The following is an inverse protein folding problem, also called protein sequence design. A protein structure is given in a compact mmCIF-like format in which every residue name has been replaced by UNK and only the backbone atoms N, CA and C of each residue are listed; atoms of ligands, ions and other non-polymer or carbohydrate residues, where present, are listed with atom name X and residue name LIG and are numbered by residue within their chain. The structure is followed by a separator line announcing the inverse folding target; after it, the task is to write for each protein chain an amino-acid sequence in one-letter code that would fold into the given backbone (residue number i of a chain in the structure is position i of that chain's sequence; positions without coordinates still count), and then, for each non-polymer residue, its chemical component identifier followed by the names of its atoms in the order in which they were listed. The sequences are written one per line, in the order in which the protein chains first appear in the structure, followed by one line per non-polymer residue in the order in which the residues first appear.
data_IF_937565724735
#
_entry.id   IF_937565724735
#
_cell.length_a   1.000
_cell.length_b   1.000
_cell.length_c   1.000
_cell.angle_alpha   90.00
_cell.angle_beta   90.00
_cell.angle_gamma   90.00
#
_symmetry.space_group_name_H-M   'P 1'
#
loop_
_entity.id
_entity.type
_entity.pdbx_description
1 polymer ?
#
# COMPACT_ATOMS: atom_id res chain seq x y z
N UNK A 1 -0.83 -18.88 23.90
CA UNK A 1 -2.06 -18.24 22.77
C UNK A 1 -0.82 -17.13 22.02
N UNK A 2 -0.06 -17.81 21.01
CA UNK A 2 1.15 -17.55 20.16
C UNK A 2 0.36 -15.59 19.33
N UNK A 3 1.19 -15.32 19.81
CA UNK A 3 0.45 -13.75 19.02
C UNK A 3 1.13 -13.66 17.98
N UNK A 4 0.66 -13.68 16.52
CA UNK A 4 1.37 -14.09 15.32
C UNK A 4 1.92 -12.10 15.00
N UNK A 5 3.45 -12.21 15.57
CA UNK A 5 4.47 -11.32 15.06
C UNK A 5 4.20 -10.94 14.14
N UNK A 6 3.66 -9.81 13.66
CA UNK A 6 3.47 -9.12 12.69
C UNK A 6 4.94 -8.31 12.10
N UNK A 7 5.62 -9.25 11.50
CA UNK A 7 7.02 -8.89 10.94
C UNK A 7 7.11 -7.37 10.22
N UNK A 8 6.49 -8.24 9.13
CA UNK A 8 6.62 -6.48 7.71
C UNK A 8 4.67 -6.26 6.93
N UNK A 9 4.88 -5.11 7.17
CA UNK A 9 4.00 -5.19 6.28
C UNK A 9 4.32 -4.69 4.48
N UNK A 10 3.37 -5.35 4.11
CA UNK A 10 3.67 -4.96 2.28
C UNK A 10 2.38 -4.64 2.22
N UNK A 11 2.37 -2.98 0.91
CA UNK A 11 1.58 -1.76 0.39
C UNK A 11 1.72 -2.66 -1.00
N UNK A 12 0.83 -2.76 -1.04
CA UNK A 12 0.46 -3.35 -2.85
C UNK A 12 -0.64 -2.28 -3.47
N UNK A 13 -0.06 -1.47 -3.98
CA UNK A 13 -0.54 0.13 -4.58
C UNK A 13 -1.09 -0.81 -5.66
N UNK A 14 -2.12 -0.79 -6.23
CA UNK A 14 -3.04 -0.48 -7.51
C UNK A 14 -2.32 0.17 -8.92
N UNK A 15 -1.46 0.01 -9.17
CA UNK A 15 -0.80 0.90 -10.15
C UNK A 15 0.45 -0.41 -10.90
N UNK A 16 1.19 -0.29 -11.82
CA UNK A 16 2.28 -1.43 -12.59
C UNK A 16 3.28 -0.33 -12.79
N UNK A 17 4.34 -1.07 -12.16
CA UNK A 17 5.73 -0.73 -12.49
C UNK A 17 6.35 -0.42 -13.54
N UNK A 18 5.96 -0.59 -14.35
CA UNK A 18 6.10 -0.02 -15.57
C UNK A 18 5.39 1.26 -16.04
N UNK A 19 4.41 1.51 -15.50
CA UNK A 19 4.18 2.98 -15.50
C UNK A 19 5.00 4.29 -14.69
N UNK A 20 5.64 3.57 -13.91
CA UNK A 20 6.47 4.12 -12.44
C UNK A 20 7.33 5.55 -13.09
N UNK A 21 7.47 5.64 -14.55
CA UNK A 21 8.28 6.53 -15.43
C UNK A 21 7.69 7.78 -15.49
N UNK A 22 6.38 7.69 -15.10
CA UNK A 22 5.45 8.93 -15.49
C UNK A 22 5.02 9.99 -14.36
N UNK A 23 5.79 9.63 -12.93
CA UNK A 23 5.13 10.30 -12.17
C UNK A 23 6.15 11.24 -11.89
N UNK A 24 7.52 11.68 -12.98
CA UNK A 24 8.31 12.57 -12.16
C UNK A 24 8.50 13.11 -13.83
N UNK A 25 8.00 12.47 -15.27
CA UNK A 25 8.06 13.05 -16.46
C UNK A 25 6.66 14.15 -17.28
N UNK A 26 6.65 14.77 -16.95
CA UNK A 26 5.69 15.35 -17.98
C UNK A 26 4.43 16.27 -16.93
N UNK A 27 4.97 17.49 -16.90
CA UNK A 27 3.46 18.52 -16.60
C UNK A 27 2.24 18.78 -17.58
N UNK A 28 2.69 17.42 -19.10
CA UNK A 28 1.19 17.35 -20.44
C UNK A 28 0.88 16.17 -20.33
N UNK A 29 0.68 15.44 -19.57
CA UNK A 29 0.06 13.54 -19.87
C UNK A 29 -1.61 13.72 -18.88
N UNK A 30 -2.48 14.60 -18.97
CA UNK A 30 -3.24 13.82 -19.62
C UNK A 30 -3.78 12.51 -20.20
N UNK A 31 -4.00 12.15 -19.30
CA UNK A 31 -4.22 10.33 -19.48
C UNK A 31 -4.95 10.08 -18.24
N UNK A 32 -6.59 10.30 -18.61
CA UNK A 32 -7.47 10.20 -17.66
C UNK A 32 -7.50 10.18 -16.01
N UNK A 33 -8.25 11.07 -15.47
CA UNK A 33 -8.41 11.93 -14.55
C UNK A 33 -8.80 10.34 -13.40
N UNK A 34 -9.62 9.58 -14.56
CA UNK A 34 -10.83 8.53 -14.18
C UNK A 34 -9.61 7.00 -14.08
N UNK A 35 -8.61 7.00 -14.50
CA UNK A 35 -7.57 5.82 -14.48
C UNK A 35 -6.70 5.19 -13.39
N UNK A 36 -6.87 6.34 -12.46
CA UNK A 36 -5.91 5.71 -11.10
C UNK A 36 -6.19 6.41 -9.84
N UNK A 37 -7.40 6.42 -9.24
CA UNK A 37 -7.68 7.03 -8.13
C UNK A 37 -7.14 5.91 -7.43
N UNK A 38 -5.95 5.88 -7.08
CA UNK A 38 -5.24 4.94 -5.59
C UNK A 38 -5.56 5.25 -4.69
N UNK A 39 -6.49 5.11 -3.65
CA UNK A 39 -6.85 5.25 -2.57
C UNK A 39 -5.46 5.58 -1.46
N UNK A 40 -5.05 4.76 -1.09
CA UNK A 40 -3.14 4.33 -1.27
C UNK A 40 -2.32 5.27 -1.36
N UNK A 41 -2.25 5.59 -2.94
CA UNK A 41 -1.45 6.77 -3.21
C UNK A 41 -2.16 7.94 -2.60
N UNK A 42 -3.21 8.09 -2.43
CA UNK A 42 -3.62 9.52 -1.76
C UNK A 42 -3.28 9.85 -0.29
N UNK A 43 -3.66 8.32 0.36
CA UNK A 43 -3.34 8.24 1.68
C UNK A 43 -1.73 8.71 1.73
N UNK A 44 -1.35 7.93 1.27
CA UNK A 44 0.51 8.46 1.53
C UNK A 44 1.00 9.42 0.90
N UNK A 45 0.50 9.74 -0.55
CA UNK A 45 1.34 11.07 -1.16
C UNK A 45 0.07 11.78 -1.14
N UNK A 46 0.50 13.51 -1.18
CA UNK A 46 -0.17 14.51 -1.57
C UNK A 46 -0.22 14.78 -3.07
N UNK A 47 -0.72 15.86 -3.33
CA UNK A 47 -0.84 16.83 -4.74
C UNK A 47 0.82 16.81 -5.63
N UNK A 48 1.80 16.85 -4.63
CA UNK A 48 3.13 16.71 -5.05
C UNK A 48 4.54 16.19 -4.61
N UNK A 49 4.21 15.61 -3.23
CA UNK A 49 4.88 15.33 -2.32
C UNK A 49 4.86 14.06 -1.78
N UNK A 50 5.41 12.92 -1.14
CA UNK A 50 4.63 12.12 0.46
C UNK A 50 4.76 12.86 1.35
N UNK A 51 3.46 12.47 2.85
CA UNK A 51 2.64 13.49 3.11
C UNK A 51 3.95 13.00 4.21
N UNK A 52 4.11 14.19 5.27
CA UNK A 52 5.06 14.07 6.61
C UNK A 52 5.14 13.31 7.45
N UNK A 53 3.55 13.26 7.51
CA UNK A 53 3.11 12.35 8.67
C UNK A 53 3.14 10.71 8.47
N UNK A 54 3.16 10.50 6.91
CA UNK A 54 3.59 9.38 6.59
C UNK A 54 4.75 8.80 6.72
N UNK A 55 6.01 9.95 6.36
CA UNK A 55 7.07 9.50 6.63
C UNK A 55 7.45 9.36 7.57
N UNK A 56 6.97 10.00 9.01
CA UNK A 56 7.79 10.10 9.98
C UNK A 56 6.93 8.71 10.85
N UNK A 57 5.58 8.38 10.59
CA UNK A 57 5.35 6.79 10.54
C UNK A 57 6.40 5.52 10.47
N UNK A 58 7.13 5.70 8.92
CA UNK A 58 7.52 4.86 8.49
C UNK A 58 9.31 4.96 8.65
N UNK A 59 9.24 5.71 9.40
CA UNK A 59 10.73 5.69 9.83
C UNK A 59 10.67 5.67 11.34
N UNK A 60 9.75 5.64 11.99
CA UNK A 60 9.60 5.72 13.35
C UNK A 60 9.36 4.05 13.54
N UNK A 61 8.46 3.69 12.64
CA UNK A 61 8.00 2.17 12.95
C UNK A 61 8.89 1.39 12.74
N UNK A 62 8.89 0.34 13.82
CA UNK A 62 9.98 -0.83 14.00
C UNK A 62 9.99 -2.21 12.78
N UNK A 63 8.61 -1.75 12.32
CA UNK A 63 8.07 -3.07 11.61
C UNK A 63 8.62 -2.52 10.14
N UNK A 64 9.17 -3.61 9.44
CA UNK A 64 9.36 -3.69 7.91
C UNK A 64 8.31 -3.11 7.14
N UNK A 65 8.75 -2.24 6.14
CA UNK A 65 7.60 -1.50 5.49
C UNK A 65 7.96 -1.94 3.93
N UNK A 66 7.40 -2.83 2.77
CA UNK A 66 7.87 -3.21 1.53
C UNK A 66 6.63 -2.21 1.00
N UNK A 67 7.01 -1.77 -0.07
CA UNK A 67 6.16 -0.96 -0.86
C UNK A 67 6.02 -1.73 -2.44
N UNK A 68 5.27 -2.23 -3.16
CA UNK A 68 5.10 -2.86 -4.49
C UNK A 68 3.69 -2.69 -5.08
N UNK A 69 4.42 -2.49 -6.61
CA UNK A 69 2.74 -2.45 -7.21
C UNK A 69 2.13 -3.89 -7.54
N UNK A 70 1.28 -3.63 -8.30
CA UNK A 70 0.35 -4.91 -8.40
C UNK A 70 1.34 -5.75 -9.31
N UNK A 71 1.87 -5.38 -10.29
CA UNK A 71 2.42 -6.41 -11.00
C UNK A 71 3.72 -7.04 -10.03
N UNK A 72 4.41 -6.27 -9.58
CA UNK A 72 5.12 -6.57 -9.03
C UNK A 72 4.91 -7.78 -7.96
N UNK A 73 3.73 -7.49 -6.99
CA UNK A 73 2.99 -8.18 -6.12
C UNK A 73 3.04 -9.82 -6.82
N UNK A 74 2.21 -9.52 -8.29
CA UNK A 74 1.70 -10.53 -8.41
C UNK A 74 3.05 -11.29 -9.36
N UNK A 75 4.07 -11.29 -9.64
CA UNK A 75 5.60 -12.05 -10.33
C UNK A 75 5.87 -11.91 -8.72
N UNK A 76 5.91 -11.83 -7.85
CA UNK A 76 6.90 -12.18 -6.71
C UNK A 76 5.97 -13.48 -5.93
N UNK A 77 4.32 -12.81 -6.06
CA UNK A 77 3.69 -13.95 -4.94
C UNK A 77 2.39 -14.55 -5.54
N UNK A 78 2.64 -14.91 -7.43
CA UNK A 78 1.50 -15.67 -7.93
C UNK A 78 1.42 -17.09 -7.44
N UNK A 79 2.73 -17.61 -7.11
CA UNK A 79 2.65 -19.01 -6.61
C UNK A 79 2.07 -19.35 -5.18
N UNK A 80 2.01 -17.94 -4.51
CA UNK A 80 1.18 -18.46 -3.42
C UNK A 80 0.04 -17.59 -3.23
N UNK A 81 -0.39 -17.21 -4.05
CA UNK A 81 -2.13 -16.42 -3.96
C UNK A 81 -2.95 -16.17 -5.02
N UNK A 82 -3.62 -17.99 -5.45
CA UNK A 82 -4.27 -17.73 -6.68
C UNK A 82 -5.68 -17.21 -6.97
N UNK A 83 -5.64 -16.06 -5.95
CA UNK A 83 -7.06 -15.50 -5.91
C UNK A 83 -6.98 -14.24 -6.24
N UNK A 84 -8.06 -13.37 -7.24
CA UNK A 84 -8.13 -12.35 -7.15
C UNK A 84 -8.43 -10.91 -6.04
N UNK A 85 -7.16 -10.32 -5.78
CA UNK A 85 -6.81 -9.53 -4.40
C UNK A 85 -7.64 -8.12 -5.30
N UNK A 86 -8.17 -7.45 -4.14
CA UNK A 86 -9.10 -6.03 -4.86
C UNK A 86 -7.60 -5.30 -4.47
N UNK A 87 -6.98 -5.02 -5.59
CA UNK A 87 -6.28 -3.39 -5.21
C UNK A 87 -6.89 -2.04 -5.23
N UNK A 88 -5.76 -1.03 -4.26
CA UNK A 88 -4.67 -1.22 -3.79
C UNK A 88 -4.93 -2.24 -1.99
N UNK A 89 -4.21 -2.92 -1.85
CA UNK A 89 -4.48 -3.60 -0.51
C UNK A 89 -2.84 -3.52 0.47
N UNK A 90 -3.42 -4.21 1.78
CA UNK A 90 -2.33 -4.53 2.93
C UNK A 90 -1.56 -5.92 3.72
N UNK A 91 -0.71 -5.86 3.13
CA UNK A 91 -0.58 -7.45 3.81
C UNK A 91 0.29 -6.84 5.00
N UNK A 92 -0.05 -8.37 5.76
CA UNK A 92 1.21 -8.24 6.91
C UNK A 92 1.97 -9.77 6.35
N UNK A 93 3.05 -9.75 6.92
CA UNK A 93 4.31 -11.28 7.03
C UNK A 93 4.19 -11.44 8.38
N UNK A 94 3.99 -12.16 8.97
CA UNK A 94 3.98 -13.03 9.93
C UNK A 94 4.68 -14.64 9.73
N UNK A 95 5.09 -15.16 10.86
CA UNK A 95 6.04 -16.30 10.45
C UNK A 95 4.76 -17.50 10.06
N UNK A 96 3.80 -17.41 10.35
CA UNK A 96 2.65 -18.28 9.29
C UNK A 96 2.48 -18.03 7.60
N UNK A 97 2.92 -17.08 7.80
CA UNK A 97 2.73 -16.25 6.02
C UNK A 97 2.20 -15.09 5.75
N UNK A 98 1.72 -14.93 4.78
CA UNK A 98 0.96 -13.51 4.80
C UNK A 98 -0.34 -13.51 4.85
N UNK A 99 -0.83 -12.04 5.31
CA UNK A 99 -2.27 -12.21 5.90
C UNK A 99 -2.84 -10.77 5.26
N UNK A 100 -4.22 -11.09 5.37
CA UNK A 100 -4.64 -9.06 4.48
C UNK A 100 -4.70 -8.89 5.94
N UNK A 101 -3.72 -7.52 6.12
CA UNK A 101 -4.11 -6.46 7.25
C UNK A 101 -5.27 -5.47 6.87
N UNK A 102 -5.44 -4.91 6.26
CA UNK A 102 -6.22 -3.95 5.59
C UNK A 102 -6.52 -4.05 3.99
N UNK A 103 -8.06 -4.29 3.30
CA UNK A 103 -8.71 -4.44 2.04
C UNK A 103 -8.63 -3.35 1.49
N UNK A 104 -9.05 -3.25 -0.02
CA UNK A 104 -8.82 -2.05 -0.67
C UNK A 104 -10.35 -0.76 -0.40
N UNK A 105 -11.35 -2.01 0.24
CA UNK A 105 -12.45 -0.97 0.69
C UNK A 105 -12.43 -0.19 1.86
N UNK A 106 -11.45 -0.75 3.04
CA UNK A 106 -11.26 0.01 4.07
C UNK A 106 -10.55 1.31 3.47
N UNK A 107 -9.43 0.98 2.99
CA UNK A 107 -8.18 1.83 2.39
C UNK A 107 -9.37 3.65 1.51
N UNK A 108 -10.13 2.85 0.72
CA UNK A 108 -11.15 3.72 0.20
C UNK A 108 -11.99 4.65 1.43
N UNK A 109 -12.49 3.50 2.31
CA UNK A 109 -13.15 4.12 3.73
C UNK A 109 -12.42 5.79 4.55
N UNK A 110 -11.20 5.35 3.97
CA UNK A 110 -10.14 6.29 4.99
C UNK A 110 -10.09 7.51 4.42
N UNK A 111 -10.41 8.41 5.01
CA UNK A 111 -10.76 10.20 4.67
C UNK A 111 -9.14 10.41 4.21
N UNK A 112 -7.78 10.53 5.70
CA UNK A 112 -6.59 10.42 5.38
C UNK A 112 -5.75 9.76 6.05
N UNK A 113 -4.42 9.69 5.59
CA UNK A 113 -2.96 9.09 6.17
C UNK A 113 -3.19 9.35 7.93
N UNK A 114 -3.94 9.67 8.74
CA UNK A 114 -4.01 9.35 9.97
C UNK A 114 -4.93 8.74 10.31
N UNK A 115 -6.16 8.45 9.96
CA UNK A 115 -6.60 7.55 9.46
C UNK A 115 -6.16 6.08 9.21
N UNK A 116 -5.64 6.12 8.07
CA UNK A 116 -4.69 5.17 7.99
C UNK A 116 -3.48 4.50 9.47
N UNK A 117 -2.67 5.61 9.51
CA UNK A 117 -1.78 5.31 10.56
C UNK A 117 -2.36 4.50 12.13
N UNK A 118 -3.86 4.78 12.12
CA UNK A 118 -4.26 4.77 13.14
C UNK A 118 -4.66 3.20 13.59
N UNK A 119 -5.75 3.11 11.77
CA UNK A 119 -5.62 1.55 11.71
C UNK A 119 -4.87 0.73 11.43
N UNK A 120 -3.38 0.96 10.90
CA UNK A 120 -2.71 0.17 11.56
C UNK A 120 -1.66 0.04 13.03
N UNK A 121 -1.99 0.97 13.69
CA UNK A 121 -1.67 1.08 14.89
C UNK A 121 -2.36 -0.34 15.67
N UNK A 122 -3.61 0.00 14.96
CA UNK A 122 -4.81 -0.88 15.87
C UNK A 122 -4.86 -2.62 15.71
N UNK A 123 -3.95 -3.03 14.37
CA UNK A 123 -3.70 -4.22 13.70
C UNK A 123 -2.26 -4.63 14.07
N UNK A 124 -1.04 -4.35 14.35
CA UNK A 124 -0.21 -4.05 15.09
C UNK A 124 0.02 -4.92 16.45
#
# INVERSE_FOLDING_TARGET
MEKEELQELIFVYNANSGMGNALLDGAHKILDPSTYTCSLCQLTHGAFREREIWKKYRTASSTSMIFLHKDEFEKEYASKFGHAFTYPIILGKTNSGLQVVVRAEELKALPDANALIALLESRS
#
